data_IF_854581533970
#
_entry.id   IF_854581533970
#
_cell.length_a   1.000
_cell.length_b   1.000
_cell.length_c   1.000
_cell.angle_alpha   90.00
_cell.angle_beta   90.00
_cell.angle_gamma   90.00
#
_symmetry.space_group_name_H-M   'P 1'
#
loop_
_entity.id
_entity.type
_entity.pdbx_description
1 polymer ?
#
# COMPACT_ATOMS: atom_id res chain seq x y z
N UNK A 1 1.76 -18.31 -10.66
CA UNK A 1 0.90 -17.99 -9.80
C UNK A 1 0.88 -18.84 -8.40
N UNK A 2 1.34 -18.90 -7.53
CA UNK A 2 0.77 -19.89 -5.82
C UNK A 2 0.13 -18.61 -4.98
N UNK A 3 -0.10 -19.63 -4.02
CA UNK A 3 -0.45 -18.92 -2.82
C UNK A 3 0.46 -20.01 -1.60
N UNK A 4 0.88 -18.59 -0.49
CA UNK A 4 2.42 -19.19 0.62
C UNK A 4 2.00 -18.73 1.86
N UNK A 5 2.12 -20.00 2.21
CA UNK A 5 1.39 -19.59 4.26
C UNK A 5 2.84 -19.75 4.93
N UNK A 6 3.35 -18.67 5.61
CA UNK A 6 4.12 -18.77 6.61
C UNK A 6 4.15 -18.11 7.68
N UNK A 7 5.28 -18.36 8.68
CA UNK A 7 4.66 -17.74 10.29
C UNK A 7 5.65 -16.25 10.14
N UNK A 8 4.26 -15.35 10.57
CA UNK A 8 4.75 -14.03 11.02
C UNK A 8 4.89 -14.08 12.02
N UNK A 9 6.56 -13.46 12.87
CA UNK A 9 6.86 -13.45 14.22
C UNK A 9 6.07 -11.91 14.78
N UNK A 10 6.47 -11.07 13.62
CA UNK A 10 5.52 -9.27 14.15
C UNK A 10 4.16 -9.92 14.68
N UNK A 11 3.05 -11.61 14.00
CA UNK A 11 1.66 -11.25 14.66
C UNK A 11 1.89 -12.30 15.36
N UNK A 12 3.18 -13.52 14.98
CA UNK A 12 2.66 -14.37 16.22
C UNK A 12 1.77 -15.31 15.66
N UNK A 13 1.21 -15.59 14.32
CA UNK A 13 1.06 -16.12 13.67
C UNK A 13 0.84 -16.80 12.16
N UNK A 14 0.89 -18.02 11.55
CA UNK A 14 0.47 -18.09 10.39
C UNK A 14 0.09 -17.49 9.33
N UNK A 15 0.64 -16.57 8.29
CA UNK A 15 -0.18 -15.95 7.55
C UNK A 15 0.09 -16.15 5.57
N UNK A 16 -1.19 -15.67 5.02
CA UNK A 16 -0.69 -16.04 3.73
C UNK A 16 -0.96 -14.48 2.64
N UNK A 17 0.21 -15.12 1.53
CA UNK A 17 -0.06 -14.35 0.68
C UNK A 17 0.16 -14.93 -0.95
N UNK A 18 -0.41 -14.13 -2.00
CA UNK A 18 -0.20 -14.76 -2.95
C UNK A 18 0.51 -14.16 -3.77
N UNK A 19 1.60 -15.21 -4.72
CA UNK A 19 2.82 -14.12 -5.70
C UNK A 19 2.12 -14.80 -7.09
N UNK A 20 2.43 -13.68 -7.70
CA UNK A 20 2.61 -14.06 -9.41
C UNK A 20 3.78 -14.01 -10.00
N UNK A 21 4.68 -14.78 -10.47
CA UNK A 21 5.84 -14.78 -11.25
C UNK A 21 6.11 -14.26 -12.70
N UNK A 22 6.90 -13.94 -13.32
CA UNK A 22 6.97 -13.51 -14.35
C UNK A 22 7.61 -15.17 -15.67
N UNK A 23 6.88 -14.56 -16.97
CA UNK A 23 6.65 -16.14 -17.25
C UNK A 23 8.10 -16.07 -17.56
N UNK A 24 9.00 -15.75 -17.36
CA UNK A 24 10.56 -16.56 -17.77
C UNK A 24 11.39 -16.24 -16.61
N UNK A 25 11.68 -16.91 -16.24
CA UNK A 25 12.80 -16.93 -14.98
C UNK A 25 14.27 -16.99 -15.26
N UNK A 26 15.18 -16.92 -15.79
CA UNK A 26 16.65 -17.03 -15.62
C UNK A 26 17.14 -17.09 -14.18
N UNK A 27 18.30 -18.56 -14.66
CA UNK A 27 18.95 -18.48 -13.31
C UNK A 27 19.85 -17.39 -12.75
N UNK A 28 20.04 -17.06 -11.73
CA UNK A 28 20.17 -16.09 -11.08
C UNK A 28 20.11 -14.36 -11.25
N UNK A 29 19.21 -14.17 -12.13
CA UNK A 29 18.42 -13.12 -12.20
C UNK A 29 17.44 -13.10 -11.04
N UNK A 30 17.41 -11.39 -10.63
CA UNK A 30 16.18 -10.85 -9.61
C UNK A 30 15.42 -10.03 -10.31
N UNK A 31 14.12 -10.26 -9.98
CA UNK A 31 13.04 -9.35 -10.41
C UNK A 31 12.43 -8.09 -9.55
N UNK A 32 12.34 -7.19 -9.57
CA UNK A 32 11.61 -5.91 -9.05
C UNK A 32 10.28 -6.61 -8.28
N UNK A 33 10.03 -5.91 -7.29
CA UNK A 33 8.49 -5.95 -5.83
C UNK A 33 7.80 -5.50 -6.23
N UNK A 34 6.84 -5.80 -6.26
CA UNK A 34 5.26 -5.13 -6.13
C UNK A 34 4.45 -5.93 -4.99
N UNK A 35 4.25 -4.67 -4.12
CA UNK A 35 3.29 -5.55 -2.68
C UNK A 35 1.74 -4.72 -3.36
N UNK A 36 1.28 -5.47 -3.57
CA UNK A 36 -0.35 -4.77 -3.82
C UNK A 36 -1.47 -5.40 -2.37
N UNK A 37 -1.66 -4.02 -1.82
CA UNK A 37 -2.22 -4.20 -0.26
C UNK A 37 -3.80 -4.48 -0.99
N UNK A 38 -4.82 -5.19 -0.83
CA UNK A 38 -6.53 -5.12 -0.68
C UNK A 38 -7.26 -3.74 0.52
N UNK A 39 -7.93 -3.87 -0.18
CA UNK A 39 -9.17 -3.36 0.40
C UNK A 39 -9.43 -3.79 2.08
N UNK A 40 -10.37 -2.89 2.64
CA UNK A 40 -11.20 -3.09 3.43
C UNK A 40 -12.21 -4.01 3.34
N UNK A 41 -12.35 -5.20 4.24
CA UNK A 41 -13.11 -6.30 3.62
C UNK A 41 -13.18 -7.06 2.97
N UNK A 42 -11.35 -7.28 2.40
CA UNK A 42 -10.91 -8.12 1.37
C UNK A 42 -9.63 -9.27 2.10
N UNK A 43 -9.34 -9.64 1.02
CA UNK A 43 -8.21 -10.88 0.98
C UNK A 43 -7.00 -10.65 0.53
N UNK A 44 -5.82 -11.20 0.33
CA UNK A 44 -4.87 -11.63 -0.04
C UNK A 44 -4.55 -12.05 -1.55
N UNK A 45 -6.33 -12.49 -2.39
CA UNK A 45 -6.93 -12.90 -3.33
C UNK A 45 -6.92 -12.13 -4.51
N UNK A 46 -7.76 -10.81 -3.97
CA UNK A 46 -8.77 -10.03 -3.96
C UNK A 46 -8.28 -9.11 -5.73
N UNK A 47 -6.43 -8.95 -5.34
CA UNK A 47 -6.33 -8.44 -6.81
C UNK A 47 -6.19 -8.97 -8.00
N UNK A 48 -6.15 -10.44 -7.89
CA UNK A 48 -6.04 -11.60 -8.71
C UNK A 48 -7.14 -11.91 -9.30
N UNK A 49 -8.22 -11.45 -8.33
CA UNK A 49 -9.69 -12.47 -8.37
C UNK A 49 -10.35 -11.29 -9.19
N UNK A 50 -10.46 -10.37 -9.22
CA UNK A 50 -11.27 -9.01 -9.46
C UNK A 50 -10.16 -8.41 -10.14
N UNK A 51 -9.27 -8.23 -10.60
CA UNK A 51 -8.15 -7.37 -11.89
C UNK A 51 -7.65 -8.12 -12.67
N UNK A 52 -7.13 -7.38 -13.62
CA UNK A 52 -5.67 -8.13 -14.66
C UNK A 52 -4.33 -7.69 -14.26
N UNK A 53 -4.53 -7.39 -12.81
CA UNK A 53 -3.05 -7.18 -12.44
C UNK A 53 -2.33 -8.03 -12.50
N UNK A 54 -2.52 -9.70 -12.34
CA UNK A 54 -1.38 -11.14 -12.49
C UNK A 54 -1.06 -10.83 -14.22
N UNK A 55 -1.29 -9.98 -15.60
CA UNK A 55 -0.60 -9.80 -16.44
C UNK A 55 1.02 -9.02 -16.28
N UNK A 56 0.60 -8.07 -15.58
CA UNK A 56 1.94 -7.14 -15.52
C UNK A 56 2.64 -7.89 -14.62
N UNK A 57 2.69 -9.05 -14.68
CA UNK A 57 4.02 -10.25 -14.21
C UNK A 57 5.02 -10.21 -15.68
N UNK A 58 4.68 -10.30 -16.20
CA UNK A 58 5.09 -10.64 -17.66
C UNK A 58 5.60 -9.80 -17.75
N UNK A 59 5.99 -8.23 -17.52
CA UNK A 59 6.84 -6.98 -17.75
C UNK A 59 8.49 -7.68 -16.19
N UNK A 60 8.59 -8.44 -16.23
CA UNK A 60 9.82 -9.04 -15.36
C UNK A 60 9.77 -8.99 -13.94
N UNK A 61 8.06 -8.60 -13.61
CA UNK A 61 7.69 -8.61 -11.95
C UNK A 61 7.18 -9.52 -11.20
N UNK A 62 8.11 -9.61 -9.60
CA UNK A 62 7.17 -10.07 -8.72
C UNK A 62 6.09 -9.60 -8.35
N UNK A 63 4.89 -10.26 -8.52
CA UNK A 63 3.85 -9.57 -7.76
C UNK A 63 3.10 -10.41 -6.57
N UNK A 64 2.98 -9.23 -5.08
CA UNK A 64 2.95 -10.02 -3.58
C UNK A 64 1.96 -9.68 -3.25
N UNK A 65 0.90 -10.11 -2.95
CA UNK A 65 -0.57 -10.09 -2.40
C UNK A 65 -0.77 -10.60 -1.52
N UNK A 66 -0.33 -9.93 0.11
CA UNK A 66 -0.73 -10.38 0.97
C UNK A 66 -1.91 -9.75 1.79
N UNK A 67 -1.98 -11.12 2.61
CA UNK A 67 -3.42 -10.90 3.65
C UNK A 67 -3.08 -9.51 5.00
N UNK A 68 -3.88 -8.88 4.87
CA UNK A 68 -4.09 -7.77 6.22
C UNK A 68 -5.17 -7.72 6.85
N UNK A 69 -6.09 -8.42 6.51
CA UNK A 69 -7.62 -8.23 7.26
C UNK A 69 -7.79 -6.91 7.44
N UNK A 70 -8.70 -6.06 8.54
CA UNK A 70 -9.33 -4.89 8.07
C UNK A 70 -7.98 -4.01 9.44
N UNK A 71 -6.73 -4.33 9.10
CA UNK A 71 -5.77 -4.01 9.89
C UNK A 71 -5.78 -1.75 9.75
N UNK A 72 -5.99 -1.39 8.48
CA UNK A 72 -5.40 -1.17 7.84
C UNK A 72 -3.90 -0.90 7.43
N UNK A 73 -3.50 -1.97 7.74
CA UNK A 73 -2.06 -2.02 7.48
C UNK A 73 -1.19 -1.50 8.66
N UNK A 74 -1.49 -1.27 9.87
CA UNK A 74 -0.91 -0.57 11.01
C UNK A 74 -0.50 -1.69 11.74
N UNK A 75 0.15 -1.00 12.90
CA UNK A 75 0.53 -1.66 14.01
C UNK A 75 -0.49 -1.23 15.03
N UNK A 76 -1.60 -2.17 15.68
CA UNK A 76 -2.48 -1.32 16.74
C UNK A 76 -2.47 -1.26 18.01
N UNK A 77 -2.66 -0.08 18.09
CA UNK A 77 -2.67 0.64 19.50
C UNK A 77 -3.62 -0.04 20.45
N UNK A 78 -4.49 -0.72 20.27
CA UNK A 78 -5.37 -1.86 21.27
C UNK A 78 -5.14 -2.68 21.26
N UNK A 79 -4.22 -3.46 20.36
CA UNK A 79 -4.54 -4.85 20.44
C UNK A 79 -2.98 -5.19 19.94
N UNK A 80 -1.81 -5.04 20.74
CA UNK A 80 -0.38 -5.24 20.61
C UNK A 80 0.22 -6.31 19.55
N UNK A 81 -0.56 -7.37 19.94
CA UNK A 81 -0.44 -8.61 18.98
C UNK A 81 -0.77 -8.84 17.56
N UNK A 82 -1.71 -7.17 17.06
CA UNK A 82 -1.98 -7.18 15.83
C UNK A 82 -1.05 -5.55 15.44
N UNK A 83 0.17 -6.52 14.95
CA UNK A 83 1.45 -5.49 14.29
C UNK A 83 1.64 -5.90 12.95
N UNK A 84 0.32 -5.62 12.18
CA UNK A 84 0.78 -5.24 10.45
C UNK A 84 1.49 -4.86 9.56
N UNK A 85 2.09 -3.06 10.47
CA UNK A 85 2.62 -2.45 9.48
C UNK A 85 4.31 -3.34 9.81
N UNK A 86 4.58 -4.41 11.15
CA UNK A 86 5.68 -4.66 11.61
C UNK A 86 5.81 -6.04 9.82
N UNK A 87 4.50 -6.45 10.43
CA UNK A 87 4.53 -7.71 9.04
C UNK A 87 4.88 -7.81 8.41
N UNK A 88 4.14 -6.48 7.45
CA UNK A 88 4.67 -6.01 5.76
C UNK A 88 6.08 -5.81 5.72
N UNK A 89 6.42 -4.81 6.35
CA UNK A 89 8.00 -4.20 6.45
C UNK A 89 9.45 -4.83 6.56
N UNK A 90 9.26 -5.88 7.59
CA UNK A 90 10.02 -6.88 8.11
C UNK A 90 9.73 -8.59 7.49
N UNK A 91 8.64 -8.63 8.06
CA UNK A 91 8.78 -10.66 8.12
C UNK A 91 8.12 -10.73 6.58
N UNK A 92 6.91 -9.95 5.86
CA UNK A 92 6.99 -10.26 4.67
C UNK A 92 7.84 -9.93 3.44
N UNK A 93 8.52 -8.88 3.85
CA UNK A 93 9.26 -8.36 2.57
C UNK A 93 10.87 -9.59 3.01
N UNK A 94 10.96 -9.78 3.94
CA UNK A 94 12.21 -10.87 4.15
C UNK A 94 11.88 -12.26 3.75
N UNK A 95 10.05 -12.85 3.92
CA UNK A 95 10.30 -14.63 3.60
C UNK A 95 10.11 -14.29 1.60
N UNK A 96 9.83 -13.32 1.18
CA UNK A 96 9.86 -12.92 -0.05
C UNK A 96 11.35 -13.14 -0.90
N UNK A 97 11.94 -11.91 -0.11
CA UNK A 97 13.38 -12.18 -0.91
C UNK A 97 14.32 -13.41 -0.47
N UNK A 98 13.87 -14.21 0.69
CA UNK A 98 14.62 -15.28 1.26
C UNK A 98 14.20 -16.53 0.16
N UNK A 99 12.62 -16.66 -0.36
CA UNK A 99 12.30 -17.50 -1.22
C UNK A 99 11.94 -17.76 -2.61
N UNK A 100 12.05 -16.17 -3.14
CA UNK A 100 11.62 -16.28 -4.53
C UNK A 100 12.90 -15.08 -5.31
N UNK A 101 13.29 -14.76 -6.42
CA UNK A 101 14.81 -14.64 -6.94
C UNK A 101 14.12 -12.71 -7.33
N UNK A 102 14.02 -12.80 -5.64
CA UNK A 102 13.48 -11.09 -5.35
C UNK A 102 14.67 -10.10 -5.27
N UNK A 103 14.53 -9.09 -6.22
CA UNK A 103 15.44 -7.27 -5.82
C UNK A 103 15.34 -6.87 -4.62
N UNK A 104 16.36 -6.80 -3.74
CA UNK A 104 16.72 -6.87 -2.22
C UNK A 104 16.82 -5.29 -2.35
N UNK A 105 16.73 -4.20 -3.01
CA UNK A 105 17.43 -2.99 -2.69
C UNK A 105 15.57 -1.99 -2.67
N UNK A 106 16.02 -0.88 -2.42
CA UNK A 106 15.13 0.00 -2.82
C UNK A 106 14.14 0.32 -3.55
N UNK A 107 15.11 0.45 -4.89
CA UNK A 107 14.93 0.84 -6.00
C UNK A 107 14.55 0.10 -6.75
N UNK A 108 14.39 -1.70 -6.63
CA UNK A 108 13.47 -2.43 -7.10
C UNK A 108 12.11 -3.19 -6.15
N UNK A 109 11.74 -1.74 -5.62
CA UNK A 109 10.89 -2.32 -4.28
C UNK A 109 9.52 -1.53 -4.80
N UNK A 110 8.65 -2.19 -5.12
CA UNK A 110 6.87 -0.76 -4.85
C UNK A 110 6.18 -1.40 -4.23
N UNK A 111 5.31 0.03 -3.33
CA UNK A 111 4.09 -0.82 -2.91
C UNK A 111 3.00 -0.18 -3.15
N UNK A 112 1.75 -1.03 -3.50
CA UNK A 112 0.61 -0.11 -4.10
C UNK A 112 -1.05 -0.85 -3.54
N UNK A 113 -1.72 0.00 -3.17
CA UNK A 113 -3.19 -0.72 -3.04
C UNK A 113 -4.27 -0.19 -2.79
N UNK A 114 -5.36 -0.19 -2.93
CA UNK A 114 -7.03 0.25 -3.34
C UNK A 114 -7.60 0.10 -1.75
N UNK A 115 -8.25 1.65 -1.65
CA UNK A 115 -8.81 1.76 -0.58
C UNK A 115 -8.10 1.94 0.78
N UNK A 116 -8.17 0.97 2.11
CA UNK A 116 -7.51 0.71 3.15
C UNK A 116 -6.24 0.03 2.91
N UNK A 117 -6.00 -0.16 1.46
CA UNK A 117 -5.04 -0.55 0.90
C UNK A 117 -3.75 0.44 0.67
N UNK A 118 -4.94 1.50 -0.46
CA UNK A 118 -4.38 2.57 -0.80
C UNK A 118 -3.20 3.33 0.25
N UNK A 119 -4.01 3.88 1.16
CA UNK A 119 -3.95 4.46 2.98
C UNK A 119 -2.58 3.41 3.56
N UNK A 120 -2.54 2.31 3.54
CA UNK A 120 -1.48 1.33 3.80
C UNK A 120 -0.36 1.41 3.13
N UNK A 121 -0.38 1.76 1.63
CA UNK A 121 0.79 1.58 1.12
C UNK A 121 1.23 3.31 0.75
N UNK A 122 0.59 4.32 0.72
CA UNK A 122 1.07 5.24 0.97
C UNK A 122 2.30 5.82 2.35
N UNK A 123 1.14 5.37 3.20
CA UNK A 123 1.66 5.48 5.31
C UNK A 123 2.98 4.65 4.86
N UNK A 124 3.11 3.14 5.00
CA UNK A 124 3.99 2.33 4.93
C UNK A 124 5.20 3.13 4.36
N UNK A 125 5.07 3.86 2.92
CA UNK A 125 6.12 3.90 2.37
C UNK A 125 6.96 5.34 2.24
N UNK A 126 5.73 6.26 3.15
CA UNK A 126 6.78 7.83 3.91
C UNK A 126 6.99 7.62 5.19
N UNK A 127 6.34 6.43 5.87
CA UNK A 127 6.70 5.99 7.32
C UNK A 127 8.31 5.35 7.07
N UNK A 128 8.42 4.57 6.03
CA UNK A 128 9.79 3.51 5.66
C UNK A 128 10.23 4.24 4.48
N UNK A 129 10.99 5.46 4.38
CA UNK A 129 11.17 5.63 2.69
C UNK A 129 12.57 5.20 2.22
N UNK A 130 13.51 4.24 3.11
CA UNK A 130 14.28 3.49 2.62
C UNK A 130 13.88 1.80 2.17
N UNK A 131 12.40 1.46 2.40
CA UNK A 131 12.15 0.37 1.71
C UNK A 131 11.95 0.60 0.52
N UNK A 132 10.60 1.53 -0.16
CA UNK A 132 10.32 1.31 -1.33
C UNK A 132 10.46 2.93 -2.24
N UNK A 133 10.65 2.96 -3.62
CA UNK A 133 11.11 3.86 -4.59
C UNK A 133 9.69 4.63 -4.61
N UNK A 134 8.28 3.30 -5.23
CA UNK A 134 7.37 3.94 -5.32
C UNK A 134 6.21 3.32 -4.41
N UNK A 135 5.02 4.36 -4.28
CA UNK A 135 4.04 3.74 -3.72
C UNK A 135 2.95 4.46 -4.42
N UNK A 136 2.06 3.56 -4.63
CA UNK A 136 0.15 3.49 -5.60
C UNK A 136 -1.02 3.88 -4.36
N UNK A 137 -1.23 4.81 -4.48
CA UNK A 137 -2.45 4.81 -3.54
C UNK A 137 -3.87 5.30 -4.55
N UNK A 138 -4.67 4.02 -4.78
CA UNK A 138 -5.99 4.08 -5.28
C UNK A 138 -6.99 4.16 -4.95
N UNK A 139 -7.74 5.03 -4.90
CA UNK A 139 -9.55 5.61 -3.85
C UNK A 139 -8.27 5.50 -2.37
N UNK A 140 -7.52 6.18 -2.18
CA UNK A 140 -6.88 5.93 -0.50
C UNK A 140 -7.83 6.28 0.57
N UNK A 141 -8.12 5.78 1.44
CA UNK A 141 -8.70 5.89 2.51
C UNK A 141 -7.91 7.33 3.66
N UNK A 142 -7.02 7.93 2.86
CA UNK A 142 -5.71 8.80 3.39
C UNK A 142 -6.01 9.31 4.57
N UNK A 143 -7.46 10.18 4.55
CA UNK A 143 -7.86 11.02 6.15
C UNK A 143 -8.17 9.72 7.22
N UNK A 144 -8.04 8.20 7.37
CA UNK A 144 -8.26 7.73 8.33
C UNK A 144 -8.05 8.13 9.57
N UNK A 145 -6.63 8.24 10.09
CA UNK A 145 -6.74 8.65 11.14
C UNK A 145 -7.26 10.42 11.26
N UNK A 146 -7.50 10.68 10.49
CA UNK A 146 -7.62 12.12 10.80
C UNK A 146 -9.22 12.16 11.30
N UNK A 147 -10.24 11.00 10.98
CA UNK A 147 -11.52 10.81 11.07
C UNK A 147 -11.75 10.95 12.50
N UNK A 148 -12.86 12.29 12.65
CA UNK A 148 -13.66 12.08 13.96
C UNK A 148 -14.90 10.82 14.43
N UNK A 149 -14.72 10.65 15.82
CA UNK A 149 -15.95 9.54 16.22
C UNK A 149 -16.94 9.55 15.38
N UNK A 150 -18.14 9.01 14.55
CA UNK A 150 -19.26 9.35 14.26
C UNK A 150 -20.13 8.35 15.04
N UNK A 151 -21.09 8.81 15.74
CA UNK A 151 -22.13 8.41 16.63
C UNK A 151 -22.97 7.50 15.18
N UNK A 152 -22.82 8.54 13.91
CA UNK A 152 -23.92 7.56 12.73
C UNK A 152 -22.64 6.25 12.29
N UNK A 153 -21.78 5.93 12.20
CA UNK A 153 -21.03 4.97 12.30
C UNK A 153 -20.30 4.25 13.47
N UNK A 154 -20.66 4.28 14.47
CA UNK A 154 -19.68 3.98 15.94
C UNK A 154 -19.14 2.57 15.71
N UNK A 155 -19.37 1.37 15.23
CA UNK A 155 -18.49 0.24 14.94
C UNK A 155 -17.23 0.42 14.32
N UNK A 156 -17.32 1.89 12.78
CA UNK A 156 -16.52 2.31 12.55
C UNK A 156 -15.36 3.20 13.30
N UNK A 157 -16.01 4.08 14.24
CA UNK A 157 -15.33 5.03 15.25
C UNK A 157 -14.27 4.27 16.34
N UNK A 158 -15.39 2.95 16.76
CA UNK A 158 -14.47 2.09 17.34
C UNK A 158 -13.15 0.87 17.12
N UNK A 159 -13.35 0.54 16.10
CA UNK A 159 -12.50 0.00 15.18
C UNK A 159 -11.24 1.25 14.90
N UNK A 160 -10.86 2.25 14.37
CA UNK A 160 -10.52 3.58 14.35
C UNK A 160 -9.69 3.69 15.44
N UNK A 161 -10.01 3.80 16.38
CA UNK A 161 -9.54 4.14 18.40
C UNK A 161 -9.04 3.16 18.35
N UNK A 162 -9.17 1.61 18.22
CA UNK A 162 -8.72 0.40 18.23
C UNK A 162 -7.27 0.57 17.79
N UNK A 163 -7.83 0.78 16.18
CA UNK A 163 -6.04 0.70 15.47
C UNK A 163 -5.46 1.67 15.97
N UNK A 164 -5.77 3.43 15.86
CA UNK A 164 -4.81 3.93 15.43
C UNK A 164 -4.88 4.90 16.94
N UNK A 165 -5.33 4.36 18.62
CA UNK A 165 -5.64 4.81 19.45
C UNK A 165 -6.16 6.24 19.26
N UNK A 166 -6.34 6.35 20.65
CA UNK A 166 -7.37 8.23 21.11
C UNK A 166 -6.92 9.08 20.31
N UNK A 167 -7.73 9.97 20.10
CA UNK A 167 -7.66 11.23 19.85
C UNK A 167 -6.34 12.06 20.05
N UNK A 168 -5.16 12.21 19.23
CA UNK A 168 -4.47 13.41 19.69
C UNK A 168 -3.15 11.99 20.24
N UNK A 169 -3.38 11.02 20.08
CA UNK A 169 -2.16 10.08 20.83
C UNK A 169 -1.23 9.98 19.31
N UNK A 170 -0.34 9.88 19.73
CA UNK A 170 1.33 9.75 19.26
C UNK A 170 1.12 8.55 17.97
N UNK A 171 0.77 7.28 18.37
CA UNK A 171 0.54 6.33 17.26
C UNK A 171 -0.37 6.71 16.78
N UNK A 172 -1.85 7.88 16.81
CA UNK A 172 -2.36 8.42 15.09
C UNK A 172 -1.78 9.46 14.61
N UNK A 173 -0.51 10.33 15.65
CA UNK A 173 -0.33 10.83 14.82
C UNK A 173 1.28 10.26 13.53
N UNK A 174 1.74 9.27 14.17
CA UNK A 174 2.78 8.23 13.64
C UNK A 174 1.89 7.62 12.05
N UNK A 175 0.70 7.29 12.48
CA UNK A 175 0.03 6.72 11.47
C UNK A 175 -0.79 7.63 10.35
N UNK A 176 -0.16 9.14 10.62
CA UNK A 176 -1.17 10.14 10.03
C UNK A 176 -0.27 10.56 8.54
N UNK A 177 -0.64 9.75 7.53
CA UNK A 177 0.41 10.79 5.97
C UNK A 177 0.37 11.94 6.04
N UNK A 178 -1.06 12.80 6.50
CA UNK A 178 -0.61 14.05 6.69
C UNK A 178 0.84 14.99 7.29
N UNK A 179 0.72 14.22 8.57
CA UNK A 179 2.07 14.45 9.46
C UNK A 179 3.11 14.11 9.04
N UNK A 180 3.28 12.71 8.50
CA UNK A 180 4.78 12.25 7.96
C UNK A 180 5.07 13.09 6.75
N UNK A 181 3.91 13.79 5.87
CA UNK A 181 4.32 14.18 4.49
C UNK A 181 5.11 15.65 5.56
N UNK A 182 4.05 16.12 6.20
CA UNK A 182 4.81 17.94 6.56
C UNK A 182 5.89 17.72 7.41
N UNK A 183 6.86 16.53 7.82
CA UNK A 183 8.37 16.21 8.29
C UNK A 183 8.78 15.37 7.37
N UNK A 184 8.39 14.93 6.10
CA UNK A 184 9.22 14.51 5.42
C UNK A 184 10.30 15.23 4.71
N UNK A 185 11.63 14.47 4.60
CA UNK A 185 12.71 14.66 3.61
C UNK A 185 12.35 14.73 2.31
N UNK A 186 12.06 15.30 1.31
CA UNK A 186 11.48 15.55 0.10
C UNK A 186 12.66 14.53 -0.59
N UNK A 187 13.94 14.50 -0.53
CA UNK A 187 15.02 13.98 -1.12
C UNK A 187 15.13 12.35 -1.12
N UNK A 188 14.48 11.81 -0.14
CA UNK A 188 14.34 10.20 0.22
C UNK A 188 13.04 9.53 0.23
N UNK A 189 11.83 10.74 -0.29
CA UNK A 189 10.52 9.89 0.10
C UNK A 189 10.41 9.25 -1.45
N UNK A 190 9.89 8.11 -1.41
CA UNK A 190 9.05 7.77 -2.67
C UNK A 190 8.63 8.54 -3.54
N UNK A 191 8.50 7.90 -4.82
CA UNK A 191 7.60 8.72 -6.14
C UNK A 191 5.96 8.03 -5.51
N UNK A 192 5.00 8.81 -5.61
CA UNK A 192 3.71 8.86 -5.45
C UNK A 192 2.42 8.86 -6.19
N UNK A 193 1.93 7.68 -6.29
CA UNK A 193 1.07 7.67 -7.75
C UNK A 193 -0.44 7.64 -6.88
N UNK A 194 -1.56 8.68 -7.07
CA UNK A 194 -2.65 8.88 -6.47
C UNK A 194 -3.57 8.58 -7.62
N UNK A 195 -4.50 8.11 -7.41
CA UNK A 195 -6.10 8.64 -8.08
C UNK A 195 -6.79 8.20 -7.15
N UNK A 196 -7.91 8.55 -7.89
CA UNK A 196 -9.88 9.10 -7.24
C UNK A 196 -10.56 8.83 -8.04
N UNK A 197 -11.69 8.38 -7.86
CA UNK A 197 -13.00 8.33 -8.57
C UNK A 197 -13.80 9.53 -8.49
N UNK A 198 -14.51 10.18 -9.44
CA UNK A 198 -14.94 12.06 -9.52
C UNK A 198 -16.32 11.54 -8.25
N UNK A 199 -16.90 10.07 -8.13
CA UNK A 199 -18.22 10.10 -7.52
C UNK A 199 -17.43 9.31 -6.29
N UNK A 200 -16.40 9.30 -5.67
CA UNK A 200 -16.31 8.80 -4.29
C UNK A 200 -16.05 9.75 -3.52
N UNK A 201 -16.66 9.32 -2.10
CA UNK A 201 -16.70 10.47 -1.01
C UNK A 201 -15.14 10.78 -0.83
N UNK A 202 -13.96 9.81 -0.48
CA UNK A 202 -12.58 10.15 -0.61
C UNK A 202 -11.97 11.12 -1.19
N UNK A 203 -12.63 11.58 -2.92
CA UNK A 203 -12.13 12.68 -3.47
C UNK A 203 -11.46 13.56 -2.91
N UNK A 204 -12.58 13.91 -2.19
CA UNK A 204 -11.44 15.76 -0.98
C UNK A 204 -10.70 15.40 -0.22
N UNK A 205 -10.65 14.12 0.47
CA UNK A 205 -9.43 14.23 1.86
C UNK A 205 -8.45 13.61 0.55
N UNK A 206 -8.32 12.81 -0.87
CA UNK A 206 -7.20 12.64 -2.15
C UNK A 206 -6.57 14.33 -1.95
N UNK A 207 -7.73 14.98 -2.62
CA UNK A 207 -7.28 16.23 -3.28
C UNK A 207 -6.26 17.08 -2.62
N UNK A 208 -6.93 17.29 -0.88
CA UNK A 208 -6.31 17.72 0.13
C UNK A 208 -5.29 17.51 0.37
N UNK A 209 -4.52 15.97 -0.30
CA UNK A 209 -3.30 15.38 0.40
C UNK A 209 -2.77 15.72 -0.70
N UNK A 210 -3.30 15.88 -2.06
CA UNK A 210 -2.05 16.11 -3.21
C UNK A 210 -1.63 17.41 -3.37
N UNK A 211 -2.49 18.26 -2.65
CA UNK A 211 -2.44 19.70 -2.64
C UNK A 211 -1.26 19.93 -1.43
N UNK A 212 -1.23 19.16 -0.54
CA UNK A 212 0.05 18.92 0.73
C UNK A 212 1.39 18.58 -0.09
N UNK A 213 0.96 17.36 -0.94
CA UNK A 213 2.74 16.99 -1.32
C UNK A 213 2.90 18.08 -2.17
N UNK A 214 2.34 18.75 -3.44
CA UNK A 214 2.83 19.83 -3.82
C UNK A 214 3.61 20.93 -3.15
N UNK A 215 2.71 21.35 -2.16
CA UNK A 215 3.45 22.57 -0.69
C UNK A 215 4.38 22.42 -0.29
N UNK A 216 4.76 20.78 -0.47
CA UNK A 216 6.31 20.05 0.42
C UNK A 216 6.91 19.96 -0.84
N UNK A 217 7.03 19.68 -2.01
CA UNK A 217 7.42 19.53 -3.06
C UNK A 217 7.89 18.39 -3.08
N UNK A 218 7.51 17.41 -2.91
CA UNK A 218 7.29 15.85 -3.14
C UNK A 218 7.15 15.53 -4.15
N UNK A 219 7.71 14.36 -4.74
CA UNK A 219 7.17 13.77 -6.38
C UNK A 219 6.26 13.16 -6.45
N UNK A 220 5.33 13.55 -6.76
CA UNK A 220 4.08 12.92 -6.85
C UNK A 220 2.95 13.10 -8.26
N UNK A 221 2.16 12.22 -8.85
CA UNK A 221 0.92 12.65 -9.54
C UNK A 221 -0.21 12.16 -9.39
N UNK A 222 -1.15 12.81 -8.93
CA UNK A 222 -2.61 12.63 -8.87
C UNK A 222 -3.50 12.63 -9.93
N UNK A 223 -4.41 11.72 -10.30
CA UNK A 223 -5.12 11.59 -11.03
C UNK A 223 -6.86 11.58 -10.77
N UNK A 224 -7.63 12.11 -10.82
CA UNK A 224 -9.19 12.55 -10.37
C UNK A 224 -9.54 12.03 -11.52
N UNK A 225 -10.74 10.65 -11.78
CA UNK A 225 -10.69 9.91 -12.70
C UNK A 225 -12.57 9.44 -12.65
N UNK A 226 -13.62 9.21 -14.10
CA UNK A 226 -14.89 9.05 -14.10
C UNK A 226 -14.74 7.80 -12.63
N UNK A 227 -16.11 7.65 -12.53
CA UNK A 227 -16.49 6.97 -11.63
C UNK A 227 -16.21 6.36 -10.10
N UNK A 228 -16.59 5.61 -9.28
CA UNK A 228 -16.89 5.24 -8.17
C UNK A 228 -15.78 4.10 -7.33
N UNK A 229 -16.23 3.90 -6.26
CA UNK A 229 -15.29 2.74 -5.23
C UNK A 229 -15.24 1.64 -5.98
N UNK A 230 -14.94 1.16 -6.91
CA UNK A 230 -15.46 -0.40 -7.35
C UNK A 230 -13.81 -0.72 -8.12
N UNK A 231 -13.76 -2.36 -8.42
CA UNK A 231 -13.06 -3.12 -8.61
C UNK A 231 -12.58 -3.06 -10.21
N UNK A 232 -13.96 -2.68 -10.85
CA UNK A 232 -14.07 -2.36 -12.24
C UNK A 232 -13.35 -1.28 -12.42
N UNK A 233 -13.19 0.18 -11.75
CA UNK A 233 -12.94 1.40 -12.01
C UNK A 233 -11.46 1.28 -11.31
N UNK A 234 -10.99 0.06 -10.49
CA UNK A 234 -9.56 0.33 -10.15
C UNK A 234 -8.54 -0.24 -11.77
N UNK A 235 -9.20 -1.56 -11.84
CA UNK A 235 -8.65 -2.05 -13.11
C UNK A 235 -8.75 -1.22 -13.75
N UNK A 236 -9.27 -0.34 -14.50
CA UNK A 236 -9.12 0.47 -15.66
C UNK A 236 -7.68 1.73 -14.95
N UNK A 237 -7.11 1.54 -13.71
CA UNK A 237 -5.98 3.02 -13.44
C UNK A 237 -4.67 1.83 -13.62
N UNK A 238 -4.54 1.07 -13.52
CA UNK A 238 -3.46 -0.54 -13.48
C UNK A 238 -2.54 0.13 -14.89
N UNK A 239 -2.99 0.11 -15.96
CA UNK A 239 -2.26 0.78 -16.93
C UNK A 239 -1.09 1.62 -16.45
N UNK A 240 -1.69 3.14 -16.29
CA UNK A 240 -1.38 4.19 -16.10
C UNK A 240 -0.25 3.81 -14.79
N UNK A 241 -0.86 3.24 -13.88
CA UNK A 241 -0.16 3.36 -12.52
C UNK A 241 1.12 2.30 -12.82
N UNK A 242 0.95 0.93 -14.00
CA UNK A 242 2.13 0.24 -13.84
C UNK A 242 3.05 1.30 -14.70
N UNK A 243 2.66 1.81 -15.79
CA UNK A 243 3.63 2.26 -16.56
C UNK A 243 4.30 3.73 -16.20
N UNK A 244 3.93 4.51 -14.87
CA UNK A 244 4.18 4.89 -13.99
C UNK A 244 5.49 4.35 -13.07
N UNK A 245 5.11 3.63 -12.32
CA UNK A 245 5.80 2.83 -11.37
C UNK A 245 7.04 2.20 -12.38
N UNK A 246 6.59 1.71 -13.40
CA UNK A 246 7.74 0.68 -14.46
C UNK A 246 9.12 2.07 -13.90
N UNK A 247 8.82 3.34 -15.04
CA UNK A 247 9.77 4.31 -15.46
C UNK A 247 10.32 4.92 -13.78
N UNK A 248 10.13 4.08 -12.54
CA UNK A 248 10.92 4.31 -11.35
C UNK A 248 11.43 3.29 -10.38
N UNK A 249 11.25 2.07 -10.97
CA UNK A 249 11.97 1.20 -10.53
C UNK A 249 12.86 0.27 -11.69
N UNK A 250 12.82 0.85 -12.91
CA UNK A 250 13.16 0.48 -13.55
C UNK A 250 13.79 2.16 -14.56
N UNK A 251 14.63 2.94 -13.69
CA UNK A 251 15.44 4.14 -14.43
C UNK A 251 15.90 3.15 -15.39
N UNK A 252 15.96 3.85 -16.82
CA UNK A 252 17.27 3.38 -18.04
C UNK A 252 17.93 4.04 -17.69
N UNK A 253 19.67 3.61 -17.81
CA UNK A 253 20.68 3.52 -17.15
C UNK A 253 21.05 4.88 -18.18
#
# INVERSE_FOLDING_TARGET
>A
MCDVTFHSNALNRDMQYRVVFPGHITAGERFPVVYLLHGGGGNFRNWSDWSDVARYAERGLILVMPEGSDSYWANSAGRPQDRYEDYVVNDLISDVEDKFSAAKDRANRAIVGVSMGGFGAVKLALSHPDLFAFAGGISSAIDVPRRPFSIKRPAQGLRHRLIFGAWGSQTRRDNDPYILVRFADPGRMPYLFLSCGEQEGLLRANREFAALLEERHLRYEFHVVPGGHTWTQWNERLPSLFDSMWKRIHPED
#
